data_IF_886648401505
#
_entry.id   IF_886648401505
#
_cell.length_a   1.000
_cell.length_b   1.000
_cell.length_c   1.000
_cell.angle_alpha   90.00
_cell.angle_beta   90.00
_cell.angle_gamma   90.00
#
_symmetry.space_group_name_H-M   'P 1'
#
loop_
_entity.id
_entity.type
_entity.pdbx_description
1 polymer ?
#
# COMPACT_ATOMS: atom_id res chain seq x y z
N UNK A 1 33.50 -8.19 11.37
CA UNK A 1 31.88 -8.88 11.17
C UNK A 1 31.86 -9.72 11.72
N UNK A 2 32.22 -10.32 12.63
CA UNK A 2 32.56 -11.11 13.57
C UNK A 2 31.29 -10.85 14.82
N UNK A 3 30.20 -11.08 14.44
CA UNK A 3 29.00 -10.97 15.39
C UNK A 3 27.82 -10.26 15.03
N UNK A 4 27.84 -9.41 13.79
CA UNK A 4 26.56 -8.85 13.01
C UNK A 4 26.26 -9.52 12.26
N UNK A 5 24.55 -9.56 12.02
CA UNK A 5 23.80 -10.36 11.31
C UNK A 5 23.99 -9.07 10.10
N UNK A 6 23.72 -9.98 8.92
CA UNK A 6 23.00 -9.06 8.00
C UNK A 6 21.71 -9.26 7.56
N UNK A 7 21.35 -7.78 7.69
CA UNK A 7 20.01 -7.57 7.42
C UNK A 7 18.98 -8.36 6.39
N UNK A 8 19.30 -8.38 5.36
CA UNK A 8 18.80 -9.93 4.77
C UNK A 8 18.42 -10.45 5.19
N UNK A 9 19.07 -11.47 5.95
CA UNK A 9 19.60 -12.81 6.60
C UNK A 9 18.32 -12.62 8.02
N UNK A 10 18.32 -11.35 8.50
CA UNK A 10 17.31 -11.24 9.48
C UNK A 10 16.07 -10.99 9.44
N UNK A 11 15.56 -10.53 8.26
CA UNK A 11 14.46 -10.57 7.43
C UNK A 11 13.87 -11.92 6.91
N UNK A 12 14.77 -12.64 6.49
CA UNK A 12 14.74 -13.70 5.94
C UNK A 12 14.30 -14.73 7.08
N UNK A 13 14.97 -14.98 8.36
CA UNK A 13 14.68 -15.13 9.37
C UNK A 13 13.20 -15.21 10.15
N UNK A 14 13.17 -13.66 9.90
CA UNK A 14 11.70 -13.46 10.70
C UNK A 14 10.92 -13.74 10.18
N UNK A 15 10.28 -13.83 8.43
CA UNK A 15 9.62 -14.29 7.77
C UNK A 15 9.19 -15.69 7.40
N UNK A 16 10.15 -16.68 7.65
CA UNK A 16 9.83 -17.86 8.03
C UNK A 16 9.77 -17.86 9.48
N UNK A 17 9.68 -17.17 10.48
CA UNK A 17 8.56 -17.48 11.45
C UNK A 17 7.79 -16.97 11.44
N UNK A 18 7.18 -15.99 10.60
CA UNK A 18 5.77 -15.76 10.35
C UNK A 18 4.49 -16.90 10.56
N UNK A 19 3.47 -16.82 11.70
CA UNK A 19 2.19 -17.24 12.02
C UNK A 19 1.25 -16.31 10.97
N UNK A 20 1.08 -16.04 9.74
CA UNK A 20 0.32 -15.35 9.08
C UNK A 20 -1.36 -15.76 9.67
N UNK A 21 -2.44 -14.51 9.84
CA UNK A 21 -3.19 -14.15 10.86
C UNK A 21 -4.47 -15.30 9.86
N UNK A 22 -5.53 -15.97 10.74
CA UNK A 22 -6.24 -16.35 10.12
C UNK A 22 -7.81 -15.59 10.45
N UNK A 23 -7.74 -14.74 11.14
CA UNK A 23 -8.83 -14.16 11.78
C UNK A 23 -9.22 -13.35 10.10
N UNK A 24 -10.39 -13.10 9.75
CA UNK A 24 -10.90 -12.79 8.96
C UNK A 24 -12.78 -11.80 9.26
N UNK A 25 -12.62 -10.56 8.77
CA UNK A 25 -14.20 -10.04 8.61
C UNK A 25 -14.69 -9.16 7.55
N UNK A 26 -15.88 -9.08 7.06
CA UNK A 26 -16.59 -8.24 6.14
C UNK A 26 -16.79 -6.89 6.83
N UNK A 27 -15.77 -6.01 5.69
CA UNK A 27 -16.00 -5.00 5.57
C UNK A 27 -17.30 -3.88 4.37
N UNK A 28 -18.01 -3.17 4.58
CA UNK A 28 -18.33 -2.12 3.57
C UNK A 28 -17.27 -1.49 3.05
N UNK A 29 -17.32 -1.47 1.45
CA UNK A 29 -15.69 -1.01 0.87
C UNK A 29 -15.86 0.50 1.25
N UNK A 30 -16.41 1.48 1.97
CA UNK A 30 -16.65 2.69 2.68
C UNK A 30 -15.29 2.33 3.61
N UNK A 31 -15.28 1.24 4.42
CA UNK A 31 -14.68 1.31 5.22
C UNK A 31 -13.29 0.60 5.10
N UNK A 32 -13.23 -0.24 3.77
CA UNK A 32 -12.19 -1.15 3.46
C UNK A 32 -10.94 -0.36 3.07
N UNK A 33 -10.98 0.40 2.68
CA UNK A 33 -9.36 1.39 2.29
C UNK A 33 -8.02 1.15 3.26
N UNK A 34 -6.91 0.84 2.61
CA UNK A 34 -5.86 0.40 3.04
C UNK A 34 -5.66 -1.03 4.00
N UNK A 35 -7.22 -1.45 3.73
CA UNK A 35 -7.06 -3.50 4.67
C UNK A 35 -6.67 -4.04 3.60
N UNK A 36 -6.79 -5.68 3.60
CA UNK A 36 -5.96 -6.71 3.05
C UNK A 36 -7.59 -7.39 2.20
N UNK A 37 -7.15 -7.69 1.34
CA UNK A 37 -8.18 -9.25 0.96
C UNK A 37 -7.86 -10.35 1.57
N UNK A 38 -8.84 -10.94 2.23
CA UNK A 38 -8.61 -12.25 2.73
C UNK A 38 -8.32 -13.08 1.85
N UNK A 39 -9.58 -13.27 0.85
CA UNK A 39 -9.80 -13.85 -0.35
C UNK A 39 -9.42 -12.89 -1.91
N UNK A 40 -9.81 -14.15 -2.93
CA UNK A 40 -10.00 -13.84 -4.14
C UNK A 40 -11.53 -12.94 -4.68
N UNK A 41 -11.54 -11.95 -4.81
CA UNK A 41 -12.90 -11.60 -5.29
C UNK A 41 -13.44 -11.88 -6.39
N UNK A 42 -13.91 -12.37 -6.87
CA UNK A 42 -14.40 -12.24 -8.87
C UNK A 42 -15.68 -11.59 -9.29
N UNK A 43 -15.36 -11.08 -10.24
CA UNK A 43 -16.32 -10.04 -10.89
C UNK A 43 -18.03 -11.13 -10.75
N UNK A 44 -19.27 -10.63 -10.26
CA UNK A 44 -20.31 -11.29 -10.93
C UNK A 44 -21.13 -11.06 -11.87
N UNK A 45 -20.56 -9.93 -12.59
CA UNK A 45 -20.97 -9.46 -13.84
C UNK A 45 -19.70 -9.28 -14.88
N UNK A 46 -20.76 -8.94 -16.31
CA UNK A 46 -19.55 -8.53 -17.54
C UNK A 46 -19.27 -6.81 -16.93
N UNK A 47 -18.63 -6.54 -17.61
CA UNK A 47 -18.02 -5.02 -18.01
C UNK A 47 -17.31 -4.71 -19.18
N UNK A 48 -18.54 -4.31 -20.01
CA UNK A 48 -19.92 -3.66 -20.06
C UNK A 48 -20.53 -4.69 -19.49
N UNK A 49 -21.58 -4.88 -19.13
CA UNK A 49 -22.82 -6.31 -19.07
C UNK A 49 -23.59 -6.73 -20.44
N UNK A 50 -23.60 -5.65 -21.40
CA UNK A 50 -23.94 -6.09 -22.84
C UNK A 50 -23.30 -5.03 -24.00
N UNK A 51 -23.16 -5.40 -24.98
CA UNK A 51 -22.80 -4.27 -25.99
C UNK A 51 -23.28 -2.92 -25.72
N UNK A 52 -22.86 -2.13 -25.76
CA UNK A 52 -22.60 -0.65 -26.02
C UNK A 52 -22.21 0.25 -26.69
N UNK A 53 -22.94 1.50 -26.96
CA UNK A 53 -21.89 2.66 -27.81
C UNK A 53 -20.82 3.24 -27.08
N UNK A 54 -19.70 2.96 -27.77
CA UNK A 54 -18.40 3.67 -27.65
C UNK A 54 -18.67 5.51 -27.64
N UNK A 55 -19.51 6.19 -28.65
CA UNK A 55 -19.75 6.88 -29.02
C UNK A 55 -21.07 7.54 -29.26
N UNK A 56 -21.55 9.40 -29.24
CA UNK A 56 -22.31 9.49 -29.72
C UNK A 56 -22.56 9.47 -31.01
N UNK A 57 -23.71 8.76 -31.71
CA UNK A 57 -23.86 8.37 -32.99
C UNK A 57 -25.01 7.64 -33.01
N UNK A 58 -24.91 6.83 -34.15
CA UNK A 58 -26.25 6.04 -35.04
C UNK A 58 -25.89 4.53 -35.24
N UNK A 59 -26.42 3.67 -34.11
CA UNK A 59 -26.94 2.68 -34.43
C UNK A 59 -27.30 1.94 -35.80
N UNK A 60 -26.85 1.22 -36.80
CA UNK A 60 -27.02 0.56 -37.63
C UNK A 60 -26.74 -0.86 -38.08
N UNK A 61 -27.59 -1.40 -39.01
CA UNK A 61 -26.76 -2.64 -39.31
C UNK A 61 -26.25 -2.42 -40.67
N UNK A 62 -25.03 -2.78 -40.66
CA UNK A 62 -24.06 -1.94 -41.41
C UNK A 62 -23.77 -2.59 -43.08
N UNK A 63 -24.67 -3.67 -43.15
CA UNK A 63 -25.07 -4.74 -44.33
C UNK A 63 -25.85 -4.14 -44.94
N UNK A 64 -27.01 -3.37 -44.39
CA UNK A 64 -28.12 -2.77 -45.04
C UNK A 64 -28.55 -1.45 -45.08
N UNK A 65 -27.40 -0.78 -45.22
CA UNK A 65 -27.00 0.67 -45.62
C UNK A 65 -25.92 0.73 -46.62
N UNK A 66 -25.78 2.08 -47.35
CA UNK A 66 -25.25 2.54 -48.16
C UNK A 66 -24.63 4.14 -47.60
N UNK A 67 -23.62 4.61 -47.90
CA UNK A 67 -23.29 6.11 -47.94
C UNK A 67 -23.85 6.94 -48.93
N UNK A 68 -24.79 8.15 -48.36
CA UNK A 68 -24.93 9.28 -48.07
C UNK A 68 -26.54 8.85 -48.75
N UNK A 69 -26.90 7.53 -48.06
CA UNK A 69 -28.40 6.99 -48.08
C UNK A 69 -29.44 7.98 -46.70
N UNK A 70 -30.42 8.68 -46.88
CA UNK A 70 -31.56 9.27 -45.30
C UNK A 70 -31.56 8.04 -44.92
N UNK A 71 -31.34 7.79 -44.12
CA UNK A 71 -31.86 6.77 -43.25
C UNK A 71 -33.35 7.26 -42.24
N UNK A 72 -34.66 6.73 -42.11
CA UNK A 72 -34.95 6.85 -41.24
C UNK A 72 -34.98 6.51 -39.84
N UNK A 73 -34.70 7.07 -38.59
CA UNK A 73 -34.72 6.92 -37.48
C UNK A 73 -35.98 6.24 -36.88
N UNK A 74 -35.44 5.21 -36.62
CA UNK A 74 -36.50 3.85 -35.77
C UNK A 74 -36.36 4.47 -34.37
N UNK A 75 -35.66 4.62 -33.68
CA UNK A 75 -35.52 5.06 -32.43
C UNK A 75 -34.51 5.83 -32.06
N UNK A 76 -34.68 6.33 -30.06
CA UNK A 76 -34.04 7.40 -29.82
C UNK A 76 -33.18 6.47 -28.39
N UNK A 77 -32.39 6.45 -28.33
CA UNK A 77 -31.62 4.92 -26.71
C UNK A 77 -30.52 5.77 -26.09
N UNK A 78 -31.30 6.96 -25.21
CA UNK A 78 -30.15 7.31 -24.17
C UNK A 78 -29.82 6.37 -23.87
N UNK A 79 -28.20 6.57 -22.19
CA UNK A 79 -27.57 5.71 -21.35
C UNK A 79 -28.92 5.48 -20.19
N UNK A 80 -28.65 4.22 -19.77
CA UNK A 80 -29.59 3.84 -18.79
C UNK A 80 -31.81 3.47 -19.48
N UNK A 81 -31.49 3.72 -20.77
CA UNK A 81 -32.73 2.69 -21.48
C UNK A 81 -32.44 1.75 -22.38
N UNK A 82 -33.04 1.06 -22.70
CA UNK A 82 -32.75 -0.27 -23.82
C UNK A 82 -33.65 0.08 -25.17
N UNK A 83 -33.04 0.28 -26.51
CA UNK A 83 -33.99 0.49 -27.14
C UNK A 83 -35.10 -0.79 -28.14
N UNK A 84 -36.02 -0.07 -28.95
CA UNK A 84 -36.70 -1.43 -29.48
C UNK A 84 -35.32 -2.08 -30.90
N UNK A 85 -36.04 -3.47 -31.14
CA UNK A 85 -35.21 -3.76 -32.31
C UNK A 85 -35.74 -3.27 -33.52
N UNK A 86 -34.26 -2.74 -34.10
CA UNK A 86 -34.33 -2.33 -35.65
C UNK A 86 -34.70 -2.75 -37.03
N UNK A 87 -35.23 -2.14 -37.67
CA UNK A 87 -35.75 -2.84 -39.07
C UNK A 87 -34.67 -2.80 -40.11
N UNK A 88 -33.94 -3.59 -40.49
CA UNK A 88 -33.06 -3.03 -41.62
C UNK A 88 -33.42 -2.24 -42.61
N UNK A 89 -31.75 -1.32 -42.52
CA UNK A 89 -32.00 -0.01 -43.15
C UNK A 89 -32.57 1.41 -42.99
N UNK A 90 -32.79 1.26 -41.35
CA UNK A 90 -33.32 2.21 -40.67
C UNK A 90 -32.04 2.39 -39.70
N UNK A 91 -32.33 3.51 -38.51
CA UNK A 91 -30.62 4.10 -37.57
C UNK A 91 -31.62 4.30 -36.56
N UNK A 92 -30.85 3.93 -35.01
CA UNK A 92 -31.36 4.63 -33.66
C UNK A 92 -30.30 5.34 -33.56
N UNK A 93 -31.35 7.00 -33.36
CA UNK A 93 -29.77 7.55 -32.65
C UNK A 93 -29.88 6.80 -30.69
N UNK A 94 -28.18 6.44 -31.25
CA UNK A 94 -28.06 6.19 -29.59
C UNK A 94 -26.95 7.23 -29.24
N UNK A 95 -26.86 6.98 -27.51
CA UNK A 95 -25.61 7.96 -27.17
C UNK A 95 -24.55 7.15 -25.99
N UNK A 96 -23.36 7.33 -26.05
CA UNK A 96 -22.49 6.72 -25.46
C UNK A 96 -22.82 6.23 -24.10
N UNK A 97 -22.24 4.83 -24.25
CA UNK A 97 -23.00 3.81 -22.93
C UNK A 97 -24.23 3.53 -23.11
N UNK A 98 -24.82 3.84 -23.89
CA UNK A 98 -25.90 2.99 -24.24
C UNK A 98 -26.17 1.63 -25.01
N UNK A 99 -27.23 0.70 -24.54
CA UNK A 99 -26.91 -0.38 -25.20
C UNK A 99 -27.14 -0.86 -26.70
N UNK A 100 -26.43 -1.37 -27.66
CA UNK A 100 -26.43 -1.59 -28.29
C UNK A 100 -28.33 -2.02 -29.09
N UNK A 101 -29.15 -1.82 -29.85
CA UNK A 101 -30.50 -2.12 -29.96
C UNK A 101 -29.93 -3.52 -30.59
N UNK A 102 -31.17 -4.63 -30.58
CA UNK A 102 -31.34 -5.67 -31.05
C UNK A 102 -31.10 -5.25 -32.96
N UNK A 103 -30.71 -5.89 -34.05
CA UNK A 103 -30.34 -5.67 -35.13
C UNK A 103 -29.45 -4.84 -35.37
N UNK A 104 -28.97 -3.89 -34.92
CA UNK A 104 -28.17 -2.84 -34.97
C UNK A 104 -26.50 -4.11 -34.54
N UNK A 105 -25.33 -3.74 -35.38
CA UNK A 105 -23.97 -4.12 -34.99
C UNK A 105 -22.69 -2.75 -35.62
N UNK A 106 -23.36 -2.21 -35.64
CA UNK A 106 -22.01 -0.91 -36.02
C UNK A 106 -22.60 0.24 -35.21
N UNK A 107 -21.98 1.59 -34.78
CA UNK A 107 -22.03 2.79 -34.54
C UNK A 107 -21.47 3.62 -35.82
N UNK A 108 -22.25 4.54 -36.30
CA UNK A 108 -21.86 5.63 -36.69
C UNK A 108 -21.73 6.93 -35.78
N UNK A 109 -20.58 7.65 -35.97
CA UNK A 109 -20.11 8.51 -35.14
C UNK A 109 -20.86 10.15 -35.93
N UNK A 110 -21.50 11.10 -34.56
CA UNK A 110 -22.48 11.78 -35.04
C UNK A 110 -21.67 12.80 -36.55
N UNK A 111 -20.29 13.00 -36.21
CA UNK A 111 -19.81 13.72 -36.93
C UNK A 111 -19.51 13.50 -38.43
N UNK A 112 -19.76 12.19 -38.33
CA UNK A 112 -20.68 11.39 -40.13
C UNK A 112 -21.35 11.42 -40.38
N UNK A 113 -22.78 12.28 -39.86
CA UNK A 113 -23.85 11.99 -40.31
C UNK A 113 -23.94 13.72 -40.55
N UNK A 114 -25.36 13.84 -40.87
CA UNK A 114 -26.38 15.00 -41.30
C UNK A 114 -27.46 14.46 -40.63
N UNK A 115 -27.73 15.29 -39.85
CA UNK A 115 -29.44 14.96 -39.66
C UNK A 115 -30.34 16.35 -40.36
N UNK A 116 -31.58 15.60 -40.31
CA UNK A 116 -32.96 16.60 -41.41
C UNK A 116 -34.15 15.38 -40.93
N UNK A 117 -34.79 16.41 -40.56
CA UNK A 117 -36.44 16.04 -40.47
C UNK A 117 -36.65 14.67 -40.06
N UNK A 118 -36.38 14.53 -39.26
CA UNK A 118 -36.17 13.02 -38.22
C UNK A 118 -35.43 12.09 -38.97
N UNK A 119 -34.54 12.28 -40.03
CA UNK A 119 -33.80 10.92 -40.78
C UNK A 119 -32.11 11.71 -40.37
N UNK A 120 -31.45 10.49 -40.61
CA UNK A 120 -29.79 10.40 -40.89
C UNK A 120 -29.37 10.10 -42.22
N UNK A 121 -28.24 11.21 -42.70
CA UNK A 121 -27.49 10.73 -43.73
C UNK A 121 -26.30 10.51 -43.24
N UNK A 122 -25.95 8.98 -43.35
CA UNK A 122 -24.12 8.97 -43.35
C UNK A 122 -23.50 9.18 -44.43
N UNK A 123 -22.08 10.00 -43.88
CA UNK A 123 -21.45 10.95 -44.97
C UNK A 123 -20.16 9.99 -45.48
N UNK A 124 -19.95 9.07 -43.78
CA UNK A 124 -18.89 8.41 -44.11
C UNK A 124 -19.14 6.92 -43.73
N UNK A 125 -18.65 5.94 -44.31
CA UNK A 125 -19.18 4.63 -43.79
C UNK A 125 -17.61 3.97 -42.95
N UNK A 126 -18.37 3.47 -41.84
CA UNK A 126 -17.18 3.02 -40.65
C UNK A 126 -17.61 1.29 -41.33
N UNK A 127 -16.50 1.04 -40.15
CA UNK A 127 -16.00 -0.84 -40.31
C UNK A 127 -17.35 -1.05 -39.66
N UNK A 128 -17.71 -2.89 -39.68
CA UNK A 128 -18.12 -3.50 -39.56
C UNK A 128 -17.92 -3.65 -37.38
N UNK A 129 -18.65 -3.16 -36.77
CA UNK A 129 -18.09 -3.14 -35.58
C UNK A 129 -17.76 -2.14 -34.85
N UNK A 130 -17.62 -1.00 -35.58
CA UNK A 130 -16.93 0.30 -35.43
C UNK A 130 -18.14 1.18 -34.16
N UNK A 131 -17.23 1.69 -32.94
CA UNK A 131 -17.62 2.31 -31.72
C UNK A 131 -18.70 1.12 -30.82
N UNK A 132 -18.63 0.20 -31.16
CA UNK A 132 -19.08 -0.95 -30.50
C UNK A 132 -18.50 -1.52 -29.35
N UNK A 133 -18.68 -1.21 -28.02
CA UNK A 133 -17.77 -2.24 -26.96
C UNK A 133 -18.78 -3.57 -26.90
N UNK A 134 -17.86 -4.36 -27.13
CA UNK A 134 -18.48 -5.52 -26.71
C UNK A 134 -18.70 -5.98 -25.19
N UNK A 135 -19.77 -6.74 -24.48
CA UNK A 135 -20.04 -7.60 -23.48
C UNK A 135 -18.97 -8.10 -23.05
N UNK A 136 -18.30 -7.73 -21.59
CA UNK A 136 -17.10 -8.16 -20.63
C UNK A 136 -16.46 -7.60 -21.58
N UNK A 137 -15.97 -6.54 -22.45
CA UNK A 137 -14.82 -6.13 -23.09
C UNK A 137 -13.32 -5.85 -21.85
N UNK A 138 -14.22 -5.20 -20.32
CA UNK A 138 -13.27 -4.49 -19.50
C UNK A 138 -12.92 -5.86 -18.59
N UNK A 139 -14.07 -6.51 -18.14
CA UNK A 139 -13.97 -7.79 -17.23
C UNK A 139 -15.18 -8.43 -17.81
N UNK A 140 -14.73 -9.90 -17.54
CA UNK A 140 -15.53 -11.18 -17.83
C UNK A 140 -16.24 -11.55 -16.48
N UNK A 141 -17.50 -12.16 -15.96
CA UNK A 141 -18.40 -12.57 -15.04
C UNK A 141 -17.20 -14.18 -14.68
N UNK A 142 -16.76 -13.91 -13.50
CA UNK A 142 -15.72 -14.92 -12.52
C UNK A 142 -14.17 -14.57 -12.95
N UNK A 143 -13.80 -13.37 -13.60
CA UNK A 143 -12.48 -12.86 -13.60
C UNK A 143 -12.37 -12.55 -11.68
N UNK A 144 -10.86 -12.27 -11.92
CA UNK A 144 -10.64 -12.24 -10.83
C UNK A 144 -10.28 -10.70 -10.23
N UNK A 145 -11.02 -9.97 -9.72
CA UNK A 145 -10.89 -8.31 -9.77
C UNK A 145 -9.99 -7.90 -8.53
N UNK A 146 -9.89 -8.44 -7.03
CA UNK A 146 -9.06 -8.60 -6.22
C UNK A 146 -8.31 -9.58 -6.07
N UNK A 147 -7.23 -9.69 -5.60
CA UNK A 147 -6.33 -10.92 -5.68
C UNK A 147 -6.18 -11.01 -3.88
N UNK A 148 -6.09 -12.28 -3.29
CA UNK A 148 -5.78 -12.85 -1.35
C UNK A 148 -4.77 -11.77 -1.57
N UNK A 149 -4.55 -11.36 -0.40
CA UNK A 149 -3.58 -10.23 0.13
C UNK A 149 -3.38 -8.95 -0.71
N UNK A 150 -4.01 -8.71 -1.69
CA UNK A 150 -3.85 -7.24 -1.93
C UNK A 150 -4.59 -5.97 -1.01
N UNK A 151 -3.90 -4.84 -1.27
CA UNK A 151 -4.65 -3.91 -0.68
C UNK A 151 -4.97 -3.19 -0.91
N UNK A 152 -6.45 -3.19 -0.42
CA UNK A 152 -7.39 -2.68 -1.05
C UNK A 152 -7.26 -0.94 -1.15
N UNK A 153 -6.63 -0.26 -2.25
CA UNK A 153 -6.39 1.10 -2.93
C UNK A 153 -7.70 1.55 -3.06
N UNK A 154 -7.72 3.02 -3.49
CA UNK A 154 -9.00 3.60 -4.00
C UNK A 154 -9.59 3.01 -5.28
N UNK A 155 -8.66 2.24 -5.62
CA UNK A 155 -8.75 2.15 -7.36
C UNK A 155 -9.39 0.71 -7.77
N UNK A 156 -9.07 -0.09 -6.59
CA UNK A 156 -9.28 -1.12 -6.26
C UNK A 156 -10.79 -0.93 -5.74
N UNK A 157 -11.12 -0.42 -4.70
CA UNK A 157 -12.51 0.01 -4.21
C UNK A 157 -13.54 0.30 -4.83
N UNK A 158 -13.20 1.47 -6.26
CA UNK A 158 -14.08 1.89 -7.10
C UNK A 158 -14.08 0.81 -8.29
N UNK A 159 -12.86 -0.22 -8.70
CA UNK A 159 -13.34 -1.51 -9.10
C UNK A 159 -14.09 -2.50 -8.73
N UNK A 160 -14.48 -2.43 -7.55
CA UNK A 160 -15.16 -3.72 -6.89
C UNK A 160 -16.89 -3.20 -6.89
N UNK A 161 -17.04 -1.84 -6.23
CA UNK A 161 -17.79 -0.61 -6.41
C UNK A 161 -18.68 -0.79 -8.13
N UNK A 162 -17.88 -0.89 -8.84
CA UNK A 162 -18.59 -0.75 -10.27
C UNK A 162 -18.98 -2.35 -10.83
N UNK A 163 -18.50 -3.45 -9.91
CA UNK A 163 -19.14 -4.56 -10.10
C UNK A 163 -20.49 -5.29 -9.25
N UNK A 164 -20.41 -4.02 -8.52
CA UNK A 164 -21.70 -4.05 -7.37
C UNK A 164 -21.44 -4.95 -6.01
N UNK A 165 -20.17 -4.96 -6.11
CA UNK A 165 -19.56 -5.75 -4.70
C UNK A 165 -20.32 -4.03 -3.28
N UNK A 166 -20.46 -4.78 -2.39
CA UNK A 166 -20.98 -3.94 -1.45
C UNK A 166 -20.10 -4.03 -0.15
N UNK A 167 -19.81 -5.44 0.48
CA UNK A 167 -18.86 -5.77 1.14
C UNK A 167 -17.69 -6.85 1.17
N UNK A 168 -16.77 -6.35 1.58
CA UNK A 168 -15.37 -7.45 1.40
C UNK A 168 -14.88 -8.17 2.22
N UNK A 169 -14.14 -9.40 1.89
CA UNK A 169 -13.71 -10.09 2.63
C UNK A 169 -12.40 -9.83 3.44
N UNK A 170 -11.86 -9.44 4.52
CA UNK A 170 -10.58 -8.72 4.60
C UNK A 170 -9.75 -9.72 5.87
N UNK A 171 -8.85 -9.56 6.00
CA UNK A 171 -7.84 -10.26 7.07
C UNK A 171 -8.13 -9.08 8.37
N UNK A 172 -8.61 -9.36 9.60
CA UNK A 172 -8.48 -8.35 10.56
C UNK A 172 -8.07 -7.86 10.82
N UNK A 173 -7.47 -6.25 11.11
CA UNK A 173 -6.48 -5.51 11.15
C UNK A 173 -6.19 -6.35 12.33
N UNK A 174 -4.30 -6.39 12.12
CA UNK A 174 -4.00 -6.54 13.44
C UNK A 174 -3.74 -5.85 14.36
N UNK A 175 -3.89 -6.05 15.98
CA UNK A 175 -3.53 -5.13 17.21
C UNK A 175 -1.91 -4.77 17.53
N UNK A 176 -1.34 -4.38 17.30
CA UNK A 176 0.52 -3.76 17.76
C UNK A 176 0.45 -3.17 19.15
N UNK A 177 0.47 -3.77 19.95
CA UNK A 177 0.77 -3.17 21.23
C UNK A 177 2.12 -2.04 20.60
N UNK A 178 2.33 -1.07 21.80
CA UNK A 178 3.70 0.08 21.82
C UNK A 178 4.19 0.54 23.10
N UNK A 179 4.84 -0.36 23.60
CA UNK A 179 5.36 0.06 25.04
C UNK A 179 6.72 1.31 24.76
N UNK A 180 6.77 2.25 25.57
CA UNK A 180 8.08 2.78 25.62
C UNK A 180 8.79 2.16 27.09
N UNK A 181 10.29 2.25 26.82
CA UNK A 181 10.72 2.43 28.52
C UNK A 181 11.73 3.66 28.42
N UNK A 182 12.16 3.93 29.47
CA UNK A 182 12.94 4.94 30.17
C UNK A 182 12.66 5.83 30.89
N UNK A 183 13.14 5.98 32.23
CA UNK A 183 12.93 7.13 32.75
C UNK A 183 12.96 8.43 32.13
N UNK A 184 13.83 8.77 30.86
CA UNK A 184 14.17 10.21 30.14
C UNK A 184 13.06 10.51 29.29
N UNK A 185 11.96 9.77 29.43
CA UNK A 185 11.08 10.22 28.61
C UNK A 185 9.50 10.60 29.37
N UNK A 186 9.52 11.83 28.28
CA UNK A 186 8.02 12.54 28.98
C UNK A 186 6.86 12.24 28.06
N UNK A 187 5.96 12.66 27.50
CA UNK A 187 5.02 12.71 27.27
C UNK A 187 4.79 14.07 26.57
N UNK A 188 4.67 14.56 25.17
CA UNK A 188 3.98 16.10 24.59
C UNK A 188 3.50 16.52 25.39
N UNK A 189 3.36 17.38 26.06
CA UNK A 189 2.53 18.70 26.56
C UNK A 189 3.59 18.13 28.01
N UNK A 190 4.18 17.39 28.77
CA UNK A 190 4.49 17.63 29.97
C UNK A 190 5.65 18.86 29.88
N UNK A 191 6.42 19.00 31.26
CA UNK A 191 7.60 19.90 31.38
C UNK A 191 8.96 18.47 31.38
N UNK A 192 10.10 19.39 30.74
CA UNK A 192 11.07 18.35 30.91
C UNK A 192 11.67 18.51 31.92
N UNK A 193 12.36 17.76 32.96
CA UNK A 193 13.32 18.04 33.96
C UNK A 193 14.39 17.85 33.04
N UNK A 194 15.77 18.27 34.12
CA UNK A 194 17.11 17.94 33.40
C UNK A 194 17.25 16.08 33.01
N UNK A 195 17.49 16.03 31.55
CA UNK A 195 17.96 15.15 31.71
C UNK A 195 16.86 14.02 30.77
N UNK A 196 15.90 14.81 30.63
CA UNK A 196 14.29 14.32 29.88
C UNK A 196 14.64 14.69 28.75
N UNK A 197 13.68 13.66 27.97
CA UNK A 197 13.27 14.22 26.34
C UNK A 197 12.14 13.99 26.23
N UNK A 198 11.50 14.36 24.98
CA UNK A 198 9.83 13.84 24.45
C UNK A 198 9.95 12.49 24.06
N UNK A 199 9.12 11.36 24.39
CA UNK A 199 9.07 10.22 23.30
C UNK A 199 7.99 10.55 22.33
N UNK A 200 9.12 10.53 20.92
CA UNK A 200 8.79 10.67 19.82
C UNK A 200 8.65 9.67 19.24
N UNK A 201 9.19 8.64 19.98
CA UNK A 201 8.59 7.20 18.79
C UNK A 201 7.45 6.61 19.02
N UNK A 202 7.03 6.66 19.79
CA UNK A 202 5.64 6.11 20.36
C UNK A 202 4.43 6.80 18.86
N UNK A 203 4.79 8.11 18.77
CA UNK A 203 3.96 8.46 17.33
C UNK A 203 4.69 8.57 15.96
N UNK A 204 5.83 8.28 15.96
CA UNK A 204 6.23 7.61 14.48
C UNK A 204 5.83 6.21 14.45
N UNK A 205 5.80 5.08 15.20
CA UNK A 205 5.36 3.92 15.32
C UNK A 205 3.87 4.17 14.87
N UNK A 206 3.13 4.38 15.96
CA UNK A 206 1.51 5.01 15.98
C UNK A 206 1.04 5.11 14.38
N UNK A 207 1.99 6.20 13.82
CA UNK A 207 1.66 6.94 12.55
C UNK A 207 1.86 5.62 11.61
N UNK A 208 3.43 4.99 11.81
CA UNK A 208 3.63 4.06 10.58
C UNK A 208 2.56 2.78 10.71
N UNK A 209 2.12 2.10 12.34
CA UNK A 209 1.46 0.93 12.22
C UNK A 209 -0.37 0.97 11.32
N UNK A 210 -0.82 2.40 11.71
CA UNK A 210 -1.76 2.62 10.60
C UNK A 210 -2.00 2.79 9.63
N UNK A 211 -0.78 3.35 9.21
CA UNK A 211 -0.45 3.44 7.80
C UNK A 211 -0.18 2.43 7.25
N UNK A 212 -0.10 1.15 7.53
CA UNK A 212 0.09 -0.09 7.11
C UNK A 212 -1.43 -0.66 6.92
N UNK A 213 -2.21 -0.07 8.05
CA UNK A 213 -3.82 -0.79 8.04
C UNK A 213 -3.83 -1.48 9.37
N UNK A 214 -3.49 -1.17 10.44
CA UNK A 214 -3.42 -2.02 11.48
C UNK A 214 -3.97 -0.95 12.47
N UNK A 215 -4.16 -1.70 13.72
CA UNK A 215 -4.57 -0.52 15.01
C UNK A 215 -2.95 -0.75 15.75
N UNK A 216 -3.14 0.44 16.26
CA UNK A 216 -1.84 1.02 17.47
C UNK A 216 -2.43 0.54 18.76
N UNK A 217 -1.84 0.10 19.50
CA UNK A 217 -2.44 0.18 20.81
C UNK A 217 -1.43 0.53 21.93
N UNK A 218 -1.53 1.60 22.26
CA UNK A 218 -0.97 2.63 23.29
C UNK A 218 -0.45 1.97 24.66
N UNK A 219 0.38 1.57 25.03
CA UNK A 219 0.98 1.22 26.48
C UNK A 219 1.62 2.11 27.51
N UNK A 220 1.85 3.08 26.83
CA UNK A 220 2.39 4.49 26.94
C UNK A 220 4.06 3.75 27.56
N UNK A 221 4.59 5.21 28.16
CA UNK A 221 5.78 5.19 29.46
C UNK A 221 5.91 4.20 30.57
N UNK A 222 6.45 2.99 30.07
CA UNK A 222 6.76 2.06 31.21
C UNK A 222 8.09 2.44 31.75
N UNK A 223 7.89 2.90 33.14
CA UNK A 223 9.04 3.41 34.48
C UNK A 223 9.99 1.81 34.60
N UNK A 224 11.35 2.07 34.75
CA UNK A 224 12.41 1.56 34.44
C UNK A 224 12.16 0.52 35.97
N UNK A 225 11.23 -0.55 36.06
CA UNK A 225 10.82 -1.48 37.19
C UNK A 225 10.86 -2.85 36.38
N UNK A 226 11.57 -3.94 36.82
CA UNK A 226 11.05 -5.43 36.54
C UNK A 226 9.36 -5.58 36.62
N UNK A 227 8.71 -5.47 37.58
CA UNK A 227 7.48 -5.94 37.71
C UNK A 227 6.95 -5.00 37.13
N UNK A 228 6.86 -3.76 36.64
CA UNK A 228 6.08 -2.53 35.53
C UNK A 228 6.06 -3.42 34.30
N UNK A 229 7.31 -3.33 33.75
CA UNK A 229 7.66 -4.20 32.77
C UNK A 229 6.60 -5.51 32.43
N UNK A 230 7.17 -6.51 33.65
CA UNK A 230 6.29 -7.62 33.17
C UNK A 230 4.82 -7.39 33.31
N UNK A 231 4.22 -6.58 34.07
CA UNK A 231 3.27 -6.40 33.85
C UNK A 231 2.31 -5.76 32.71
N UNK A 232 3.28 -4.88 32.16
CA UNK A 232 2.64 -4.09 30.97
C UNK A 232 3.01 -5.39 30.00
N UNK A 233 3.97 -5.75 29.59
CA UNK A 233 3.64 -7.30 28.96
C UNK A 233 2.73 -8.11 29.25
N UNK A 234 2.57 -8.37 30.04
CA UNK A 234 1.33 -9.12 30.22
C UNK A 234 0.01 -8.62 29.58
N UNK A 235 -0.38 -7.34 30.37
CA UNK A 235 -1.54 -6.72 29.65
C UNK A 235 -1.49 -6.72 27.64
N UNK A 236 -0.14 -6.97 27.24
CA UNK A 236 0.23 -6.28 26.02
C UNK A 236 -0.79 -7.85 24.82
N UNK A 237 -0.36 -8.56 25.51
CA UNK A 237 -0.77 -10.03 25.48
C UNK A 237 -1.78 -10.01 25.00
N UNK A 238 -2.90 -9.53 25.66
CA UNK A 238 -4.40 -9.69 26.35
C UNK A 238 -4.68 -8.94 25.08
N UNK A 239 -4.36 -7.80 24.69
CA UNK A 239 -4.71 -6.60 23.92
C UNK A 239 -4.25 -6.22 22.15
N UNK A 240 -3.23 -7.24 22.04
CA UNK A 240 -2.38 -7.56 20.79
C UNK A 240 -2.25 -8.31 20.48
N UNK A 241 -1.65 -8.09 19.06
CA UNK A 241 -1.18 -9.95 18.30
C UNK A 241 0.37 -9.91 17.95
N UNK A 242 0.97 -8.87 17.96
CA UNK A 242 2.27 -8.60 18.37
C UNK A 242 2.42 -7.21 19.51
N UNK A 243 3.62 -7.20 19.71
CA UNK A 243 4.33 -6.57 20.89
C UNK A 243 5.57 -5.50 20.23
N UNK A 244 5.35 -4.11 20.21
CA UNK A 244 6.60 -3.28 20.00
C UNK A 244 7.22 -2.46 20.90
N UNK A 245 8.66 -2.54 21.63
CA UNK A 245 9.04 -1.95 22.62
C UNK A 245 10.32 -1.16 21.94
N UNK A 246 10.16 0.32 22.38
CA UNK A 246 11.26 1.51 21.99
C UNK A 246 11.93 1.59 23.25
N UNK A 247 13.43 1.22 22.89
CA UNK A 247 14.02 1.14 24.29
C UNK A 247 14.15 0.10 24.94
N UNK A 248 14.93 0.29 25.95
CA UNK A 248 15.55 -0.86 26.87
C UNK A 248 15.51 -2.38 26.23
N UNK A 249 15.95 -2.54 25.01
CA UNK A 249 16.41 -4.05 24.91
C UNK A 249 17.94 -4.01 24.37
N UNK A 250 18.62 -3.10 24.79
CA UNK A 250 20.53 -3.17 24.97
C UNK A 250 21.10 -4.33 25.80
N UNK A 251 22.47 -3.87 25.70
CA UNK A 251 22.88 -4.99 26.70
C UNK A 251 23.32 -4.10 27.92
N UNK A 252 22.67 -3.41 28.44
CA UNK A 252 22.97 -2.14 29.96
C UNK A 252 22.39 -3.18 30.93
N UNK A 253 23.16 -3.13 32.28
CA UNK A 253 22.60 -3.19 33.74
C UNK A 253 20.90 -3.49 34.04
N UNK A 254 20.23 -1.96 33.40
CA UNK A 254 18.97 -1.15 33.53
C UNK A 254 18.24 -2.24 32.60
N UNK A 255 18.56 -2.96 31.76
CA UNK A 255 17.57 -2.90 30.21
C UNK A 255 16.36 -4.22 30.89
N UNK A 256 15.58 -4.23 31.42
CA UNK A 256 14.35 -4.59 32.65
C UNK A 256 12.89 -5.31 31.39
N UNK A 257 13.15 -4.78 29.94
CA UNK A 257 12.69 -5.60 29.00
C UNK A 257 12.95 -6.92 28.29
N UNK A 258 14.37 -6.96 28.58
CA UNK A 258 15.21 -7.77 27.65
C UNK A 258 14.72 -9.30 29.09
N UNK A 259 15.28 -8.82 30.39
CA UNK A 259 14.87 -10.11 31.79
C UNK A 259 13.78 -10.59 31.72
N UNK A 260 12.58 -9.36 31.79
CA UNK A 260 10.51 -9.99 31.38
C UNK A 260 10.50 -10.62 30.27
N UNK A 261 10.93 -10.44 28.99
CA UNK A 261 10.94 -10.98 27.81
C UNK A 261 11.59 -12.61 27.74
N UNK A 262 12.35 -12.98 28.45
CA UNK A 262 13.10 -13.73 28.67
C UNK A 262 12.11 -14.25 29.82
N UNK A 263 11.76 -14.08 30.83
CA UNK A 263 10.81 -14.47 31.84
C UNK A 263 9.42 -15.43 31.31
N UNK A 264 8.95 -14.12 30.42
CA UNK A 264 7.59 -14.50 29.64
C UNK A 264 7.72 -15.24 28.76
N UNK A 265 8.72 -15.71 27.94
CA UNK A 265 8.64 -16.46 26.76
C UNK A 265 10.59 -16.44 26.55
N UNK A 266 10.47 -15.62 25.21
CA UNK A 266 12.03 -16.19 24.43
C UNK A 266 12.39 -14.94 23.80
N UNK A 267 13.35 -14.49 24.02
CA UNK A 267 14.00 -13.47 23.23
C UNK A 267 15.79 -13.91 22.19
N UNK A 268 15.93 -13.37 21.01
CA UNK A 268 17.05 -13.72 20.37
C UNK A 268 17.73 -12.37 20.42
N UNK A 269 18.48 -11.68 20.53
CA UNK A 269 19.18 -10.11 20.57
C UNK A 269 20.16 -10.27 19.56
N UNK A 270 19.91 -9.75 18.58
CA UNK A 270 20.39 -9.23 16.97
C UNK A 270 21.16 -8.21 16.96
N UNK A 271 22.68 -8.07 16.72
CA UNK A 271 23.62 -6.67 16.45
C UNK A 271 23.12 -6.87 14.62
N UNK A 272 22.34 -6.52 14.17
CA UNK A 272 22.68 -5.64 12.86
C UNK A 272 23.81 -5.09 12.33
N UNK A 273 24.11 -5.84 11.32
CA UNK A 273 24.85 -5.01 10.28
C UNK A 273 24.35 -4.10 9.08
N UNK A 274 23.07 -3.10 10.17
CA UNK A 274 22.94 -1.78 9.75
C UNK A 274 23.50 -0.22 10.14
N UNK A 275 22.79 0.82 10.29
CA UNK A 275 22.96 1.86 9.97
C UNK A 275 21.92 2.95 9.16
N UNK A 276 21.03 3.18 10.60
CA UNK A 276 20.87 3.34 12.24
C UNK A 276 20.79 2.21 12.06
N UNK A 277 20.29 1.97 13.28
CA UNK A 277 19.27 0.41 13.96
C UNK A 277 20.49 -0.96 14.16
N UNK A 278 21.47 -0.79 15.12
CA UNK A 278 22.40 -1.91 15.04
C UNK A 278 21.63 -3.13 16.26
N UNK A 279 21.35 -2.54 17.54
CA UNK A 279 20.60 -3.55 18.41
C UNK A 279 19.11 -3.54 17.84
N UNK A 280 18.72 -5.01 17.87
CA UNK A 280 17.35 -5.59 17.78
C UNK A 280 17.20 -6.25 18.31
N UNK A 281 15.89 -6.85 18.93
CA UNK A 281 15.50 -8.19 19.78
C UNK A 281 14.34 -8.59 18.88
N UNK A 282 14.40 -9.92 19.11
CA UNK A 282 12.56 -10.59 18.27
C UNK A 282 12.83 -11.66 19.10
N UNK A 283 11.25 -12.21 19.53
CA UNK A 283 11.10 -13.36 20.27
C UNK A 283 9.41 -13.11 20.54
N UNK A 284 8.91 -14.12 21.54
CA UNK A 284 7.79 -14.19 22.26
C UNK A 284 7.67 -14.09 23.47
N UNK A 285 6.44 -13.43 23.54
CA UNK A 285 6.13 -13.27 25.13
C UNK A 285 4.76 -13.78 25.38
N UNK A 286 4.47 -15.07 26.15
CA UNK A 286 3.59 -15.86 26.01
C UNK A 286 3.19 -16.34 24.82
N UNK A 287 3.78 -16.38 23.63
CA UNK A 287 3.05 -16.91 22.40
C UNK A 287 2.96 -15.91 21.35
N UNK A 288 2.89 -14.59 21.79
CA UNK A 288 2.64 -13.09 20.65
C UNK A 288 4.44 -13.21 20.41
N UNK A 289 4.49 -12.60 19.07
CA UNK A 289 5.39 -12.13 18.99
C UNK A 289 5.90 -10.78 19.49
N UNK A 290 7.19 -10.01 19.32
CA UNK A 290 7.74 -9.34 20.05
C UNK A 290 9.11 -8.69 19.26
N UNK A 291 8.84 -7.76 19.34
CA UNK A 291 9.74 -6.66 18.59
C UNK A 291 10.51 -5.64 19.69
N UNK A 292 11.59 -5.48 19.91
CA UNK A 292 12.36 -4.84 20.85
C UNK A 292 13.37 -3.95 19.84
N UNK A 293 12.62 -2.13 19.39
CA UNK A 293 13.68 -1.60 18.52
C UNK A 293 14.44 -0.67 19.07
N UNK A 294 15.49 -0.07 18.90
CA UNK A 294 16.58 0.77 19.21
C UNK A 294 16.05 1.53 19.66
N UNK A 295 16.57 2.82 21.16
CA UNK A 295 15.64 3.86 21.80
C UNK A 295 15.86 5.55 21.15
N UNK A 296 17.00 4.76 20.04
CA UNK A 296 17.49 5.96 19.00
C UNK A 296 16.40 6.52 18.34
N UNK A 297 15.84 7.55 17.66
CA UNK A 297 14.49 7.79 17.12
C UNK A 297 14.54 7.53 15.68
N UNK A 298 16.15 7.93 14.90
CA UNK A 298 15.83 7.13 13.90
C UNK A 298 16.16 6.28 13.23
N UNK A 299 16.64 5.36 14.63
CA UNK A 299 17.08 4.09 14.39
C UNK A 299 15.54 3.40 14.53
N UNK A 300 14.77 3.51 15.43
CA UNK A 300 13.62 2.94 15.50
C UNK A 300 12.98 2.70 14.33
N UNK A 301 13.05 4.20 13.42
CA UNK A 301 12.02 4.40 12.08
C UNK A 301 12.23 3.42 11.56
N UNK A 302 14.22 3.55 11.20
CA UNK A 302 14.52 2.88 9.74
C UNK A 302 14.64 1.20 9.99
N UNK A 303 14.90 1.00 11.84
CA UNK A 303 13.73 -0.91 11.63
C UNK A 303 13.01 -1.09 11.64
N UNK A 304 12.12 -0.50 12.03
CA UNK A 304 10.76 -0.53 11.85
C UNK A 304 10.72 -0.89 10.60
N UNK A 305 10.50 0.07 9.54
CA UNK A 305 10.36 0.03 8.26
C UNK A 305 11.16 -0.92 7.07
N UNK A 306 12.21 -1.01 7.41
CA UNK A 306 13.40 -2.30 6.88
C UNK A 306 13.02 -3.75 7.40
N UNK A 307 13.19 -3.73 8.61
CA UNK A 307 13.21 -4.90 9.28
C UNK A 307 11.31 -5.68 10.06
N UNK A 308 10.88 -5.10 10.68
CA UNK A 308 9.82 -5.25 11.45
C UNK A 308 8.49 -4.93 10.74
N UNK A 309 8.32 -4.54 9.12
CA UNK A 309 7.26 -3.65 8.55
C UNK A 309 7.10 -5.53 7.64
N UNK A 310 8.11 -5.95 6.95
CA UNK A 310 7.62 -6.81 6.23
C UNK A 310 7.27 -8.06 7.17
N UNK A 311 7.52 -8.17 8.55
CA UNK A 311 7.04 -9.55 9.68
C UNK A 311 5.45 -9.05 9.48
N UNK A 312 5.34 -7.56 9.94
CA UNK A 312 3.82 -7.38 9.87
C UNK A 312 3.18 -7.62 8.85
N UNK A 313 3.59 -6.99 7.98
CA UNK A 313 2.67 -7.09 6.58
C UNK A 313 2.06 -9.05 6.16
N UNK A 314 3.14 -9.56 5.82
CA UNK A 314 3.36 -11.01 6.00
C UNK A 314 1.99 -11.81 7.06
N UNK A 315 2.52 -11.25 8.47
CA UNK A 315 1.90 -11.66 9.57
C UNK A 315 -0.16 -11.23 9.27
N UNK A 316 0.25 -9.57 8.65
CA UNK A 316 -1.66 -9.47 8.20
C UNK A 316 -2.00 -10.85 6.96
N UNK A 317 -0.96 -10.79 6.33
CA UNK A 317 -1.96 -11.84 5.13
C UNK A 317 -1.66 -11.08 4.10
N UNK A 318 -0.81 -10.09 4.07
CA UNK A 318 -0.67 -9.02 2.65
C UNK A 318 0.39 -10.20 1.92
N UNK A 319 -0.19 -10.05 0.19
CA UNK A 319 0.80 -10.61 -0.76
C UNK A 319 2.16 -10.02 -0.80
N UNK A 320 1.84 -9.01 -0.71
CA UNK A 320 3.46 -7.89 -1.21
C UNK A 320 3.73 -7.82 0.25
N UNK A 321 4.96 -7.96 0.81
CA UNK A 321 5.37 -7.80 2.45
C UNK A 321 6.48 -7.09 2.24
N UNK A 322 7.41 -7.38 1.00
CA UNK A 322 9.01 -6.58 1.12
C UNK A 322 8.44 -5.13 0.77
N UNK A 323 9.84 -4.26 0.79
CA UNK A 323 9.89 -2.82 0.93
C UNK A 323 10.06 -2.50 -0.79
N UNK A 324 9.36 -2.54 -1.39
CA UNK A 324 9.54 -1.90 -2.74
C UNK A 324 10.29 -0.94 -2.62
N UNK A 325 11.81 -1.14 -4.02
CA UNK A 325 12.77 0.07 -4.21
C UNK A 325 12.71 0.05 -5.68
N UNK A 326 13.02 1.23 -5.76
CA UNK A 326 13.80 2.08 -7.48
C UNK A 326 15.07 2.78 -7.22
N UNK A 327 15.59 2.69 -8.57
CA UNK A 327 16.60 2.84 -8.92
C UNK A 327 16.89 4.45 -9.05
N UNK A 328 17.10 5.68 -8.35
CA UNK A 328 17.58 6.94 -8.47
C UNK A 328 19.04 7.21 -8.56
N UNK A 329 19.38 8.33 -9.28
CA UNK A 329 20.82 8.55 -9.38
C UNK A 329 20.70 9.49 -8.28
N UNK A 330 22.18 9.14 -7.49
CA UNK A 330 22.41 10.26 -6.28
C UNK A 330 22.79 11.69 -6.98
N UNK A 331 22.26 12.70 -6.22
CA UNK A 331 22.93 13.93 -6.30
C UNK A 331 24.51 14.50 -5.41
N UNK A 332 25.05 12.92 -5.14
CA UNK A 332 25.91 13.47 -3.84
C UNK A 332 26.84 12.14 -3.97
N UNK A 333 28.06 12.12 -3.51
CA UNK A 333 29.29 10.94 -3.05
C UNK A 333 29.18 10.77 -1.88
N UNK A 334 29.43 9.62 -1.82
CA UNK A 334 29.10 9.03 -0.12
C UNK A 334 30.30 7.73 0.01
N UNK A 335 31.22 7.47 0.90
CA UNK A 335 31.96 6.49 1.03
C UNK A 335 30.90 5.45 2.06
N UNK A 336 30.27 4.75 1.71
CA UNK A 336 29.84 3.44 2.60
C UNK A 336 30.88 2.95 3.65
N UNK A 337 30.32 2.69 5.14
CA UNK A 337 30.95 2.34 6.03
C UNK A 337 30.87 0.39 6.12
N UNK A 338 31.22 0.29 7.48
CA UNK A 338 31.35 -1.19 7.94
C UNK A 338 29.70 -1.85 7.83
N UNK A 339 29.06 -1.28 7.99
CA UNK A 339 27.45 -1.54 8.07
C UNK A 339 26.34 -1.35 6.84
N UNK A 340 25.53 -1.67 6.26
CA UNK A 340 24.89 -1.31 5.16
C UNK A 340 23.94 0.29 5.53
N UNK A 341 23.95 1.55 4.88
CA UNK A 341 23.57 2.77 5.70
C UNK A 341 22.36 3.04 4.95
N UNK A 342 21.22 3.30 5.32
CA UNK A 342 20.18 3.77 5.20
C UNK A 342 20.08 5.49 5.09
N UNK A 343 20.33 5.83 3.96
CA UNK A 343 20.23 7.26 4.40
C UNK A 343 19.57 8.10 3.82
N UNK A 344 18.82 9.41 5.05
CA UNK A 344 17.34 9.90 4.53
C UNK A 344 18.08 10.65 3.24
N UNK A 345 16.87 10.26 2.67
CA UNK A 345 17.20 11.34 1.15
C UNK A 345 15.32 11.65 1.12
N UNK A 346 15.78 12.86 -0.42
CA UNK A 346 14.27 13.27 -0.82
C UNK A 346 15.02 13.54 -2.52
N UNK A 347 13.52 13.13 -3.27
CA UNK A 347 13.88 12.93 -4.85
C UNK A 347 13.72 14.46 -4.82
N UNK A 348 14.64 15.19 -5.48
CA UNK A 348 14.88 16.71 -6.40
C UNK A 348 14.78 16.17 -8.16
N UNK A 349 14.95 17.44 -8.51
CA UNK A 349 14.94 17.60 -9.89
C UNK A 349 16.26 18.23 -10.43
N UNK A 350 17.11 17.53 -11.51
CA UNK A 350 18.22 18.37 -12.14
C UNK A 350 17.93 19.68 -12.62
N UNK A 351 18.42 20.39 -13.03
CA UNK A 351 18.32 21.42 -13.73
C UNK A 351 17.69 20.86 -15.33
N UNK A 352 18.41 19.87 -15.63
CA UNK A 352 17.89 19.18 -17.06
C UNK A 352 16.10 18.46 -16.61
N UNK A 353 15.51 18.56 -15.47
CA UNK A 353 14.58 17.72 -15.20
C UNK A 353 14.51 16.47 -14.80
N UNK A 354 15.44 15.76 -14.54
CA UNK A 354 16.04 14.60 -14.05
C UNK A 354 15.71 14.18 -12.45
N UNK A 355 15.26 12.74 -11.85
CA UNK A 355 14.91 13.03 -10.58
C UNK A 355 16.46 12.89 -10.04
N UNK A 356 16.89 13.07 -9.01
CA UNK A 356 17.56 12.13 -8.09
C UNK A 356 17.77 12.67 -6.54
N UNK A 357 18.35 12.27 -5.96
CA UNK A 357 18.14 11.70 -4.40
C UNK A 357 19.40 13.28 -3.98
N UNK A 358 18.68 14.03 -3.04
CA UNK A 358 19.63 14.75 -2.19
C UNK A 358 19.11 14.00 -1.04
N UNK A 359 20.50 13.76 -0.33
CA UNK A 359 20.92 13.35 0.93
C UNK A 359 20.87 14.95 2.38
N UNK A 360 19.92 14.29 2.86
CA UNK A 360 20.16 15.29 4.36
C UNK A 360 21.59 15.47 5.00
N UNK A 361 22.26 16.40 5.12
CA UNK A 361 23.26 16.68 5.37
C UNK A 361 23.98 15.96 6.74
N UNK A 362 23.07 16.39 7.78
CA UNK A 362 23.15 15.29 9.30
C UNK A 362 22.52 13.93 9.23
N UNK A 363 23.08 12.89 9.01
CA UNK A 363 22.77 11.51 9.12
C UNK A 363 22.90 10.83 10.63
N UNK A 364 22.78 11.75 11.62
CA UNK A 364 22.85 10.70 12.77
C UNK A 364 21.39 10.52 13.57
N UNK A 365 21.71 9.80 14.07
CA UNK A 365 20.11 8.92 14.87
C UNK A 365 19.44 9.26 15.35
N UNK A 366 19.54 10.29 15.92
CA UNK A 366 19.09 11.46 16.73
C UNK A 366 18.46 12.57 15.63
N UNK A 367 18.48 12.56 14.82
CA UNK A 367 18.17 13.94 13.65
C UNK A 367 17.09 13.22 13.89
N UNK A 368 16.21 13.75 14.45
CA UNK A 368 14.41 13.62 13.65
C UNK A 368 13.84 14.61 12.72
N UNK A 369 14.57 15.93 12.41
CA UNK A 369 14.20 16.55 11.66
C UNK A 369 14.63 16.00 9.90
N UNK A 370 15.58 15.18 10.05
CA UNK A 370 15.59 14.19 8.91
C UNK A 370 14.93 13.37 8.29
N UNK A 371 14.44 12.83 9.29
CA UNK A 371 12.82 12.07 8.78
C UNK A 371 11.72 12.80 8.64
N UNK A 372 11.27 13.66 9.39
CA UNK A 372 10.05 14.82 8.41
C UNK A 372 10.69 15.17 7.24
N UNK A 373 11.91 15.02 7.03
CA UNK A 373 12.48 16.12 5.25
C UNK A 373 12.78 14.92 4.22
N UNK A 374 12.46 13.93 4.85
CA UNK A 374 12.90 12.61 3.47
C UNK A 374 11.55 12.01 3.42
N UNK A 375 11.66 11.79 1.70
CA UNK A 375 10.49 10.95 0.87
C UNK A 375 11.14 9.73 1.33
N UNK A 376 12.18 9.03 1.49
CA UNK A 376 12.47 7.69 1.75
C UNK A 376 14.43 7.65 2.26
N UNK A 377 14.39 6.20 2.24
CA UNK A 377 15.93 5.82 2.12
C UNK A 377 16.46 5.59 1.10
N UNK A 378 17.58 5.90 0.85
CA UNK A 378 18.94 5.40 0.11
C UNK A 378 19.36 4.28 0.71
N UNK A 379 19.65 3.27 0.10
CA UNK A 379 20.83 2.07 0.11
C UNK A 379 21.92 2.41 -0.16
N UNK A 380 23.29 2.17 0.98
CA UNK A 380 24.26 2.22 0.75
C UNK A 380 24.76 0.75 1.35
N UNK A 381 25.42 0.22 0.11
CA UNK A 381 26.10 -1.44 0.79
C UNK A 381 27.49 -1.31 1.80
N UNK A 382 27.57 -2.35 2.33
CA UNK A 382 28.84 -2.01 2.87
C UNK A 382 30.13 -1.91 2.06
N UNK A 383 30.93 -0.81 2.48
CA UNK A 383 32.18 0.04 1.37
C UNK A 383 32.02 -0.38 0.03
N UNK A 384 30.70 0.38 -0.27
CA UNK A 384 30.40 1.02 -1.43
C UNK A 384 30.43 2.42 -1.54
N UNK A 385 31.77 2.39 -2.14
CA UNK A 385 32.01 3.97 -3.13
C UNK A 385 30.97 4.02 -3.94
N UNK A 386 30.02 5.67 -3.71
CA UNK A 386 29.23 6.20 -4.74
C UNK A 386 30.09 7.17 -4.98
N UNK A 387 29.44 7.93 -6.47
CA UNK A 387 29.65 9.10 -6.88
C UNK A 387 28.23 10.04 -7.21
N UNK A 388 28.07 11.00 -8.11
CA UNK A 388 27.12 11.47 -8.18
C UNK A 388 26.78 10.90 -9.39
N UNK A 389 25.71 10.81 -9.61
CA UNK A 389 25.18 10.15 -11.04
C UNK A 389 24.67 8.55 -10.78
N UNK A 390 25.43 8.34 -9.61
CA UNK A 390 25.48 6.53 -9.56
C UNK A 390 23.93 6.33 -9.40
N UNK A 391 23.55 5.04 -9.40
CA UNK A 391 22.16 4.92 -9.48
C UNK A 391 22.00 3.90 -7.95
N UNK A 392 21.01 4.57 -6.84
CA UNK A 392 21.00 3.51 -5.74
C UNK A 392 19.35 3.60 -5.46
N UNK A 393 19.42 2.22 -4.82
CA UNK A 393 18.19 2.17 -4.54
C UNK A 393 17.30 2.87 -3.29
N UNK A 394 16.30 3.15 -3.62
CA UNK A 394 15.75 4.30 -3.17
C UNK A 394 14.39 3.28 -2.56
N UNK A 395 14.40 3.65 -1.36
CA UNK A 395 12.90 2.97 -0.56
C UNK A 395 11.99 4.51 -0.32
N UNK A 396 10.87 4.12 -0.63
CA UNK A 396 9.85 4.92 -0.45
C UNK A 396 9.30 5.36 1.17
N UNK A 397 9.03 6.00 2.05
CA UNK A 397 8.85 6.14 3.30
C UNK A 397 7.05 6.09 3.38
#
# INVERSE_FOLDING_TARGET
MKGLRPVDEAILDLLDRVKVSQEKELKPLNTALGLYAAENILSPVNVPPADNSAMDGYAVQLASIRANDWLKISDRVPAGSVGISMEPGTAARIFTGAPIPEGADTVVIQENCEFEQGRVRILAMPEMGANVRECGQDLLIGTTVVRRGERLTPQLLALLASVGCVEVAVYKPLRIAILSTGDELVEPGGELAPGQIFNSNRFALDGLIRGLGMESVDLGIIGDNPKATEQALRQAVKRADLIVSTGGVSVGEEDHVKSAVEHLGEIDLWKLAIKPGKPMAFGHVLGKPFFGLPGNPVSTFVTFLIVARPYLLAMQGAAEFRSESIMIPAAFSFSGGSRREYLRVRIIETEAGEPCLERFANQGSGIMTSVAWADGLAEIDIGQEVSAGDRLRFYKI
#
